data_IF_075189181131
#
_entry.id   IF_075189181131
#
_cell.length_a   1.000
_cell.length_b   1.000
_cell.length_c   1.000
_cell.angle_alpha   90.00
_cell.angle_beta   90.00
_cell.angle_gamma   90.00
#
_symmetry.space_group_name_H-M   'P 1'
#
loop_
_entity.id
_entity.type
_entity.pdbx_description
1 polymer ?
#
# COMPACT_ATOMS: atom_id res chain seq x y z
N UNK A 1 -10.92 -7.88 -24.36
CA UNK A 1 -9.54 -8.70 -25.44
C UNK A 1 -8.80 -7.85 -24.25
N UNK A 2 -7.48 -8.29 -24.13
CA UNK A 2 -6.41 -8.18 -22.98
C UNK A 2 -5.30 -6.58 -24.15
N UNK A 3 -6.03 -5.75 -23.56
CA UNK A 3 -4.72 -4.66 -24.26
C UNK A 3 -3.52 -4.60 -24.27
N UNK A 4 -2.92 -3.72 -24.96
CA UNK A 4 -0.85 -4.12 -25.18
C UNK A 4 -0.57 -3.14 -24.11
N UNK A 5 0.37 -4.11 -23.60
CA UNK A 5 1.68 -3.73 -22.37
C UNK A 5 2.49 -3.96 -22.41
N UNK A 6 3.36 -3.56 -21.69
CA UNK A 6 4.93 -3.88 -21.31
C UNK A 6 5.19 -4.23 -19.50
N UNK A 7 5.20 -5.26 -19.76
CA UNK A 7 5.70 -5.45 -17.86
C UNK A 7 7.20 -5.29 -17.79
N UNK A 8 7.33 -4.51 -16.78
CA UNK A 8 9.18 -4.39 -16.16
C UNK A 8 8.98 -4.42 -15.39
N UNK A 9 9.05 -4.49 -13.75
CA UNK A 9 9.39 -4.76 -12.77
C UNK A 9 11.63 -4.30 -12.22
N UNK A 10 12.01 -3.82 -11.95
CA UNK A 10 13.09 -3.52 -11.99
C UNK A 10 14.03 -4.34 -10.58
N UNK A 11 12.91 -3.92 -9.35
CA UNK A 11 13.21 -4.63 -8.37
C UNK A 11 13.65 -5.56 -7.94
N UNK A 12 15.23 -6.01 -7.50
CA UNK A 12 15.08 -7.16 -7.16
C UNK A 12 14.70 -7.99 -5.35
N UNK A 13 14.26 -8.88 -5.12
CA UNK A 13 12.87 -9.22 -4.50
C UNK A 13 14.02 -10.56 -3.53
N UNK A 14 14.36 -10.56 -2.23
CA UNK A 14 14.25 -11.48 -1.39
C UNK A 14 13.26 -11.50 -0.29
N UNK A 15 12.76 -12.78 -0.46
CA UNK A 15 11.86 -13.15 -0.04
C UNK A 15 12.35 -14.79 0.95
N UNK A 16 11.44 -14.52 2.22
CA UNK A 16 11.30 -15.67 3.42
C UNK A 16 12.53 -15.39 4.73
N UNK A 17 12.84 -16.31 5.78
CA UNK A 17 13.53 -16.36 6.52
C UNK A 17 14.99 -15.88 6.60
N UNK A 18 15.58 -16.72 5.75
CA UNK A 18 16.99 -15.84 5.36
C UNK A 18 17.47 -14.82 4.63
N UNK A 19 16.20 -13.58 4.42
CA UNK A 19 16.13 -12.77 3.22
C UNK A 19 17.44 -11.48 4.35
N UNK A 20 16.94 -11.80 4.96
CA UNK A 20 17.72 -10.34 5.67
C UNK A 20 19.58 -10.90 5.60
N UNK A 21 19.99 -11.83 5.50
CA UNK A 21 21.31 -12.28 5.20
C UNK A 21 21.91 -11.51 3.64
N UNK A 22 20.98 -11.50 2.71
CA UNK A 22 20.93 -10.78 1.81
C UNK A 22 21.60 -9.14 1.68
N UNK A 23 21.14 -8.95 2.74
CA UNK A 23 21.25 -7.23 2.69
C UNK A 23 23.23 -7.02 2.75
N UNK A 24 23.68 -7.94 3.38
CA UNK A 24 25.39 -7.82 3.30
C UNK A 24 25.65 -7.86 2.41
N UNK A 25 25.01 -8.30 0.94
CA UNK A 25 25.61 -8.55 -0.39
C UNK A 25 25.40 -7.90 -1.17
N UNK A 26 23.64 -7.42 -0.99
CA UNK A 26 23.20 -5.82 -2.08
C UNK A 26 23.85 -4.75 -1.44
N UNK A 27 24.23 -4.46 -0.12
CA UNK A 27 24.32 -3.14 0.64
C UNK A 27 26.63 -2.99 -0.18
N UNK A 28 26.85 -3.66 -0.57
CA UNK A 28 28.45 -3.57 -1.52
C UNK A 28 28.24 -2.80 -2.79
N UNK A 29 26.75 -2.73 -3.29
CA UNK A 29 26.89 -2.30 -4.31
C UNK A 29 26.70 -0.66 -4.41
N UNK A 30 26.80 -0.14 -3.21
CA UNK A 30 26.43 1.56 -2.75
C UNK A 30 27.31 1.78 -1.87
N UNK A 31 27.81 3.20 -2.10
CA UNK A 31 28.51 4.38 -1.69
C UNK A 31 28.60 3.91 0.22
N UNK A 32 29.46 4.66 1.05
CA UNK A 32 29.47 4.54 2.20
C UNK A 32 28.27 5.19 3.33
N UNK A 33 27.96 5.97 2.52
CA UNK A 33 26.79 6.34 3.83
C UNK A 33 25.08 6.25 3.65
N UNK A 34 24.54 5.72 4.22
CA UNK A 34 23.18 4.68 4.26
C UNK A 34 22.39 5.54 5.28
N UNK A 35 21.21 6.32 4.68
CA UNK A 35 20.01 6.55 5.45
C UNK A 35 19.12 5.91 5.95
N UNK A 36 19.16 5.38 7.03
CA UNK A 36 18.36 4.35 7.87
C UNK A 36 17.24 5.24 8.06
N UNK A 37 15.78 4.87 7.24
CA UNK A 37 14.30 5.62 7.99
C UNK A 37 13.81 4.37 8.63
N UNK A 38 13.21 4.65 9.69
CA UNK A 38 11.97 3.75 10.37
C UNK A 38 10.92 4.53 10.91
N UNK A 39 9.90 4.13 11.33
CA UNK A 39 8.50 4.73 12.36
C UNK A 39 9.28 4.84 13.63
N UNK A 40 7.85 5.38 14.45
CA UNK A 40 8.00 5.23 15.66
C UNK A 40 8.84 4.35 16.69
N UNK A 41 9.85 3.37 16.01
CA UNK A 41 10.47 2.65 17.27
C UNK A 41 10.11 1.23 17.34
N UNK A 42 8.70 0.78 16.75
CA UNK A 42 9.01 -0.60 16.68
C UNK A 42 9.62 -1.86 16.59
N UNK A 43 10.55 -1.08 15.35
CA UNK A 43 11.53 -2.68 14.83
C UNK A 43 12.67 -2.37 15.73
N UNK A 44 12.88 -1.30 16.85
CA UNK A 44 13.95 -1.34 17.99
C UNK A 44 13.47 -2.34 19.34
N UNK A 45 12.03 -2.87 19.55
CA UNK A 45 11.71 -3.92 20.45
C UNK A 45 12.49 -5.13 20.10
N UNK A 46 12.54 -5.62 21.01
CA UNK A 46 12.90 -7.40 20.88
C UNK A 46 11.58 -8.20 20.84
N UNK A 47 11.83 -8.76 19.74
CA UNK A 47 10.29 -10.12 20.04
C UNK A 47 10.22 -10.87 21.03
N UNK A 48 8.89 -10.50 21.74
CA UNK A 48 8.54 -11.16 23.10
C UNK A 48 8.85 -12.90 22.95
N UNK A 49 9.05 -13.55 22.09
CA UNK A 49 8.94 -15.00 22.16
C UNK A 49 11.16 -15.25 21.44
N UNK A 50 11.41 -15.97 23.09
CA UNK A 50 13.24 -16.29 22.67
C UNK A 50 14.00 -15.36 23.48
N UNK A 51 14.51 -16.39 24.09
CA UNK A 51 15.84 -15.69 25.08
C UNK A 51 17.05 -15.63 23.88
N UNK A 52 16.96 -14.59 23.77
CA UNK A 52 18.64 -13.87 22.52
C UNK A 52 18.24 -13.59 21.54
N UNK A 53 16.44 -13.21 21.25
CA UNK A 53 16.45 -12.83 20.09
C UNK A 53 16.81 -11.38 20.04
N UNK A 54 17.09 -10.70 18.58
CA UNK A 54 17.72 -9.07 18.57
C UNK A 54 16.55 -8.75 17.84
N UNK A 55 16.66 -7.15 17.72
CA UNK A 55 15.65 -6.71 17.13
C UNK A 55 15.95 -6.18 15.81
N UNK A 56 14.98 -6.45 15.18
CA UNK A 56 15.16 -5.52 13.49
C UNK A 56 16.41 -4.78 13.44
N UNK A 57 15.84 -3.45 14.04
CA UNK A 57 16.34 -2.68 13.93
C UNK A 57 18.18 -3.16 14.65
N UNK A 58 18.85 -3.59 15.32
CA UNK A 58 19.74 -4.20 15.65
C UNK A 58 20.78 -5.00 14.83
N UNK A 59 19.72 -5.90 14.05
CA UNK A 59 20.35 -7.07 12.71
C UNK A 59 20.70 -6.17 11.96
N UNK A 60 19.66 -5.41 11.47
CA UNK A 60 20.55 -4.60 10.42
C UNK A 60 21.52 -3.61 10.35
N UNK A 61 21.42 -2.80 11.41
CA UNK A 61 22.76 -2.08 12.18
C UNK A 61 23.81 -2.79 12.46
N UNK A 62 24.29 -3.91 12.64
CA UNK A 62 25.09 -4.54 12.51
C UNK A 62 25.44 -5.17 11.03
N UNK A 63 24.74 -5.16 10.24
CA UNK A 63 25.16 -5.62 9.18
C UNK A 63 25.55 -4.52 8.62
N UNK A 64 25.02 -3.27 8.12
CA UNK A 64 25.79 -2.24 7.74
C UNK A 64 26.77 -2.01 8.42
N UNK A 65 27.31 -1.71 9.82
CA UNK A 65 28.45 -1.67 10.46
C UNK A 65 28.63 -2.65 9.86
N UNK A 66 29.10 -3.99 10.10
CA UNK A 66 30.26 -4.63 9.16
C UNK A 66 30.00 -4.69 7.75
N UNK A 67 29.65 -3.86 6.84
CA UNK A 67 29.88 -3.80 5.80
C UNK A 67 30.52 -2.36 5.82
N UNK A 68 30.82 -1.66 6.94
CA UNK A 68 32.01 -0.56 6.48
C UNK A 68 30.79 0.99 6.42
N UNK A 69 29.18 0.97 6.57
CA UNK A 69 28.74 2.01 6.20
C UNK A 69 28.52 2.67 7.22
N UNK A 70 28.56 3.61 6.81
CA UNK A 70 28.27 5.12 8.13
C UNK A 70 26.25 5.25 7.56
N UNK A 71 26.04 5.46 9.41
CA UNK A 71 24.38 5.30 9.08
C UNK A 71 24.36 6.74 9.27
N UNK A 72 23.33 6.96 8.57
CA UNK A 72 21.81 8.43 9.04
C UNK A 72 20.98 7.94 9.47
N UNK A 73 20.91 8.35 10.85
CA UNK A 73 19.26 7.90 11.06
C UNK A 73 18.29 9.10 10.82
N UNK A 74 17.18 8.55 10.52
CA UNK A 74 16.05 8.79 9.79
C UNK A 74 14.86 8.69 10.58
N UNK A 75 14.44 8.52 12.17
CA UNK A 75 13.47 8.22 12.43
C UNK A 75 11.84 9.15 12.66
N UNK A 76 11.18 8.50 12.52
CA UNK A 76 9.50 9.09 13.52
C UNK A 76 8.87 9.31 11.74
N UNK A 77 9.31 8.44 10.95
CA UNK A 77 8.30 8.26 9.95
C UNK A 77 7.10 7.75 10.69
N UNK A 78 5.96 8.57 10.31
CA UNK A 78 4.60 8.31 10.73
C UNK A 78 3.70 7.43 9.93
N UNK A 79 2.29 6.73 10.08
CA UNK A 79 1.49 6.77 9.32
C UNK A 79 1.06 7.89 8.57
N UNK A 80 0.73 7.56 7.00
CA UNK A 80 0.56 8.68 6.48
C UNK A 80 1.32 10.04 6.32
N UNK A 81 2.50 9.55 6.02
CA UNK A 81 3.62 10.95 5.91
C UNK A 81 3.44 11.86 5.41
N UNK A 82 4.28 12.98 5.77
CA UNK A 82 3.29 14.14 5.33
C UNK A 82 4.72 14.52 4.47
N UNK A 83 4.04 15.83 3.91
CA UNK A 83 5.25 16.98 2.46
C UNK A 83 6.07 17.49 3.68
N UNK A 84 5.68 17.68 4.83
CA UNK A 84 7.02 18.42 5.89
C UNK A 84 8.36 17.47 5.85
N UNK A 85 7.34 16.45 6.66
CA UNK A 85 8.51 15.12 6.95
C UNK A 85 9.41 15.10 5.41
N UNK A 86 8.49 15.08 5.03
CA UNK A 86 9.68 13.99 3.45
C UNK A 86 10.72 15.54 2.88
N UNK A 87 10.06 16.61 3.16
CA UNK A 87 11.05 17.63 3.10
C UNK A 87 12.27 17.71 4.00
N UNK A 88 11.76 17.55 5.32
CA UNK A 88 12.48 17.20 6.01
C UNK A 88 14.08 16.17 6.25
N UNK A 89 13.66 15.57 6.15
CA UNK A 89 14.05 13.98 5.22
C UNK A 89 14.99 14.09 4.20
N UNK A 90 14.56 15.05 3.22
CA UNK A 90 15.19 15.20 1.84
C UNK A 90 16.19 16.20 1.92
N UNK A 91 15.89 17.17 2.64
CA UNK A 91 16.97 18.58 2.92
C UNK A 91 18.27 17.18 3.92
N UNK A 92 18.27 16.45 5.34
CA UNK A 92 19.10 15.91 5.62
C UNK A 92 19.86 14.83 4.42
N UNK A 93 19.20 14.21 3.81
CA UNK A 93 19.94 13.32 2.71
C UNK A 93 20.50 14.13 2.25
N UNK A 94 20.27 15.42 1.03
CA UNK A 94 21.00 16.67 0.71
C UNK A 94 22.27 16.78 0.98
N UNK A 95 22.07 17.35 2.67
CA UNK A 95 23.39 17.74 3.16
C UNK A 95 24.54 16.71 3.84
N UNK A 96 24.17 15.38 4.18
CA UNK A 96 24.83 14.09 4.66
C UNK A 96 25.45 13.51 2.59
N UNK A 97 24.44 13.71 2.09
CA UNK A 97 25.26 13.35 0.60
C UNK A 97 25.05 11.86 0.48
N UNK A 98 23.65 11.48 0.84
CA UNK A 98 23.14 9.67 1.43
C UNK A 98 23.62 9.45 0.20
N UNK A 99 23.91 8.30 -0.19
CA UNK A 99 24.39 7.05 -1.05
C UNK A 99 22.89 5.92 -1.19
N UNK A 100 22.56 5.71 -0.34
CA UNK A 100 21.08 4.97 -0.80
C UNK A 100 20.27 5.25 0.59
N UNK A 101 18.86 5.26 0.55
CA UNK A 101 18.06 5.09 1.63
C UNK A 101 17.40 3.55 1.66
N UNK A 102 17.37 3.25 2.88
CA UNK A 102 17.00 1.91 3.66
C UNK A 102 15.70 2.09 4.21
N UNK A 103 14.87 2.45 3.96
CA UNK A 103 13.78 1.95 4.31
C UNK A 103 13.27 0.78 5.29
N UNK A 104 13.03 0.64 6.46
CA UNK A 104 12.45 -0.72 7.56
C UNK A 104 11.14 -0.59 8.18
N UNK A 105 10.39 -0.59 7.83
CA UNK A 105 8.83 -0.50 8.02
C UNK A 105 7.95 -1.21 7.00
N UNK A 106 6.62 -0.53 7.45
CA UNK A 106 5.53 -0.57 6.20
C UNK A 106 5.65 0.08 5.52
N UNK A 107 4.75 0.19 4.30
CA UNK A 107 4.10 0.82 2.78
C UNK A 107 4.09 2.19 3.52
N UNK A 108 4.04 2.53 4.41
CA UNK A 108 4.34 4.43 4.63
C UNK A 108 5.81 4.68 4.60
N UNK A 109 6.88 3.49 5.23
CA UNK A 109 8.02 3.82 5.45
C UNK A 109 8.53 3.66 3.54
N UNK A 110 8.13 2.68 3.46
CA UNK A 110 8.91 2.96 2.02
C UNK A 110 8.12 4.16 0.93
N UNK A 111 6.80 4.33 1.37
CA UNK A 111 6.40 5.63 0.47
C UNK A 111 7.49 6.82 0.95
N UNK A 112 7.59 7.02 1.91
CA UNK A 112 8.26 8.08 2.74
C UNK A 112 9.88 8.12 2.13
N UNK A 113 10.53 6.84 2.04
CA UNK A 113 11.88 6.51 1.24
C UNK A 113 12.18 7.01 -0.01
N UNK A 114 11.20 6.70 -0.77
CA UNK A 114 10.81 7.18 -2.23
C UNK A 114 10.44 8.50 -2.28
N UNK A 115 9.90 9.32 -1.65
CA UNK A 115 9.74 10.23 -1.35
C UNK A 115 10.93 11.36 -1.31
N UNK A 116 11.54 10.93 -0.18
CA UNK A 116 12.43 11.72 0.04
C UNK A 116 13.70 11.60 -1.07
N UNK A 117 14.12 10.04 -1.37
CA UNK A 117 14.82 10.05 -3.04
C UNK A 117 14.72 11.04 -4.07
N UNK A 118 13.19 11.16 -4.62
CA UNK A 118 12.90 12.30 -5.58
C UNK A 118 13.01 13.54 -5.24
N UNK A 119 12.75 14.05 -3.84
CA UNK A 119 12.47 15.56 -3.30
C UNK A 119 14.30 15.84 -3.19
N UNK A 120 15.43 15.46 -3.02
CA UNK A 120 16.64 15.34 -1.84
C UNK A 120 17.00 16.80 -2.84
N UNK A 121 16.84 16.13 -4.28
CA UNK A 121 17.76 17.40 -5.28
C UNK A 121 16.77 17.94 -6.30
N UNK A 122 15.58 18.48 -5.88
CA UNK A 122 14.42 18.87 -6.27
C UNK A 122 14.60 20.28 -6.27
N UNK A 123 14.97 21.52 -6.87
CA UNK A 123 14.87 22.22 -6.84
C UNK A 123 13.41 23.44 -6.89
N UNK A 124 12.34 22.80 -6.92
CA UNK A 124 10.97 23.39 -7.82
C UNK A 124 10.17 23.14 -6.32
N UNK A 125 8.94 23.64 -5.87
CA UNK A 125 8.52 23.40 -4.95
C UNK A 125 7.62 22.08 -5.44
N UNK A 126 8.40 20.97 -4.42
CA UNK A 126 8.08 19.48 -4.72
C UNK A 126 6.81 18.88 -4.19
N UNK A 127 5.85 19.40 -3.54
CA UNK A 127 4.10 19.23 -3.56
C UNK A 127 3.73 19.39 -4.70
N UNK A 128 3.65 20.95 -5.24
CA UNK A 128 2.92 21.52 -6.21
C UNK A 128 3.70 20.86 -7.65
N UNK A 129 4.97 20.49 -7.69
CA UNK A 129 5.81 19.66 -8.92
C UNK A 129 5.03 18.68 -9.33
N UNK A 130 5.31 17.43 -7.98
CA UNK A 130 4.89 15.94 -8.39
C UNK A 130 3.27 15.91 -7.95
N UNK A 131 3.11 16.30 -6.51
CA UNK A 131 1.88 15.83 -6.30
C UNK A 131 0.42 16.54 -7.21
N UNK A 132 0.70 17.76 -7.20
CA UNK A 132 -0.36 18.36 -7.83
C UNK A 132 -0.58 18.72 -9.47
N UNK A 133 0.88 18.47 -10.07
CA UNK A 133 0.99 18.74 -11.38
C UNK A 133 2.04 17.30 -11.76
N UNK A 134 1.82 16.39 -11.36
CA UNK A 134 2.89 14.85 -11.77
C UNK A 134 3.86 15.70 -13.10
N UNK A 135 4.57 16.02 -12.42
CA UNK A 135 5.56 16.80 -13.28
C UNK A 135 6.67 15.73 -13.70
N UNK A 136 7.59 15.78 -14.50
CA UNK A 136 8.64 15.03 -14.59
C UNK A 136 10.13 14.97 -13.22
N UNK A 137 10.42 13.80 -13.29
CA UNK A 137 11.73 13.79 -12.55
C UNK A 137 12.45 14.28 -12.69
N UNK A 138 13.13 15.53 -12.41
CA UNK A 138 14.13 15.82 -13.72
C UNK A 138 15.71 15.91 -12.64
N UNK A 139 15.61 15.62 -11.71
CA UNK A 139 16.69 15.38 -10.37
C UNK A 139 17.60 14.43 -10.80
N UNK A 140 18.22 14.21 -9.54
CA UNK A 140 19.14 13.53 -9.43
C UNK A 140 18.36 12.51 -8.48
N UNK A 141 17.96 10.99 -8.62
CA UNK A 141 17.62 10.04 -7.43
C UNK A 141 18.95 9.50 -6.58
N UNK A 142 18.52 9.45 -5.37
CA UNK A 142 19.21 8.67 -4.41
C UNK A 142 18.73 7.09 -4.45
N UNK A 143 19.58 6.27 -4.54
CA UNK A 143 18.68 4.58 -4.59
C UNK A 143 17.82 4.69 -3.40
N UNK A 144 17.20 3.62 -3.36
CA UNK A 144 16.13 3.10 -2.68
C UNK A 144 15.69 1.35 -2.25
N UNK A 145 16.29 1.65 -1.00
CA UNK A 145 15.75 -0.19 -0.52
C UNK A 145 14.51 0.15 0.16
N UNK A 146 14.33 -1.33 0.79
CA UNK A 146 12.99 -1.85 1.65
C UNK A 146 13.47 -2.80 2.36
N UNK A 147 13.45 -2.90 3.85
CA UNK A 147 12.72 -3.72 4.55
C UNK A 147 11.51 -4.12 5.12
N UNK A 148 10.54 -4.82 4.53
CA UNK A 148 9.47 -4.73 4.89
C UNK A 148 8.98 -5.56 6.03
N UNK A 149 8.13 -4.77 7.16
CA UNK A 149 7.95 -5.25 8.72
C UNK A 149 6.05 -5.62 8.59
N UNK A 150 5.54 -5.08 7.30
CA UNK A 150 4.27 -4.97 7.63
C UNK A 150 3.59 -5.31 5.83
N UNK A 151 3.41 -5.95 5.50
CA UNK A 151 2.26 -6.34 4.38
C UNK A 151 1.01 -5.62 4.36
N UNK A 152 0.68 -5.14 2.92
CA UNK A 152 -0.32 -4.59 2.69
C UNK A 152 -0.56 -3.71 1.64
N UNK A 153 0.61 -2.75 1.16
CA UNK A 153 0.59 -1.89 0.15
C UNK A 153 1.34 -2.29 -1.26
N UNK A 154 2.57 -3.10 -1.14
CA UNK A 154 2.77 -3.47 -2.14
C UNK A 154 4.62 -2.25 -2.23
N UNK A 155 4.24 -1.43 -1.95
CA UNK A 155 5.13 -0.02 -2.03
C UNK A 155 6.70 -0.67 -1.70
N UNK A 156 7.05 -1.76 -1.48
CA UNK A 156 8.59 -2.36 -1.17
C UNK A 156 8.76 -2.77 -3.21
N UNK A 157 7.68 -2.98 -4.09
CA UNK A 157 7.84 -3.91 -5.43
C UNK A 157 7.23 -2.32 -6.67
N UNK A 158 6.82 -1.22 -6.12
CA UNK A 158 6.43 -0.34 -6.71
C UNK A 158 7.27 0.59 -6.78
N UNK A 159 6.71 2.30 -7.75
CA UNK A 159 7.36 2.94 -7.90
C UNK A 159 6.04 4.43 -6.88
N UNK A 160 4.77 4.22 -6.72
CA UNK A 160 3.85 4.61 -5.94
C UNK A 160 4.38 5.28 -4.66
N UNK A 161 4.58 6.45 -4.26
CA UNK A 161 4.06 7.27 -3.08
C UNK A 161 3.12 7.80 -2.65
N UNK A 162 2.63 7.57 -1.28
CA UNK A 162 1.35 8.65 -1.38
C UNK A 162 1.44 9.80 -0.04
N UNK A 163 2.11 10.98 0.16
CA UNK A 163 1.69 11.56 0.78
C UNK A 163 0.81 12.64 1.23
N UNK A 164 0.74 13.09 2.34
CA UNK A 164 -0.49 13.93 3.13
C UNK A 164 0.17 15.41 3.42
N UNK A 165 -0.72 16.29 2.78
CA UNK A 165 -0.49 17.70 3.28
C UNK A 165 -1.60 17.78 4.22
N UNK A 166 -1.35 18.30 5.19
CA UNK A 166 -2.35 18.69 6.52
C UNK A 166 -2.81 19.82 6.29
N UNK A 167 -2.35 20.65 5.23
CA UNK A 167 -1.93 22.64 5.35
C UNK A 167 -3.64 22.49 4.39
N UNK A 168 -3.16 21.50 3.35
CA UNK A 168 -4.33 21.71 2.07
C UNK A 168 -5.41 20.34 2.46
N UNK A 169 -5.71 19.91 3.41
CA UNK A 169 -6.47 18.41 3.41
C UNK A 169 -6.49 17.36 2.28
N UNK A 170 -5.24 17.13 2.11
CA UNK A 170 -4.82 16.40 0.62
C UNK A 170 -4.26 15.32 1.41
N UNK A 171 -4.21 13.83 0.47
CA UNK A 171 -3.64 13.09 0.25
C UNK A 171 -3.08 12.39 -1.39
N UNK A 172 -2.38 12.03 -1.60
CA UNK A 172 -1.68 12.26 -2.91
C UNK A 172 -1.00 11.58 -3.18
N UNK A 173 -1.07 11.15 -4.28
CA UNK A 173 0.06 10.05 -4.75
C UNK A 173 0.96 10.42 -5.75
N UNK A 174 2.35 10.28 -6.14
CA UNK A 174 3.20 10.33 -7.19
C UNK A 174 3.96 9.03 -7.19
N UNK A 175 4.29 8.87 -8.77
CA UNK A 175 5.09 7.74 -9.41
C UNK A 175 6.60 7.93 -9.39
N UNK A 176 7.64 7.79 -8.07
CA UNK A 176 8.76 7.98 -8.64
C UNK A 176 9.47 6.78 -9.28
N UNK A 177 10.17 6.37 -8.37
CA UNK A 177 10.85 4.97 -9.21
C UNK A 177 10.83 3.98 -7.28
N UNK A 178 10.75 2.30 -8.66
CA UNK A 178 10.99 1.74 -7.99
C UNK A 178 12.14 1.29 -6.80
N UNK A 179 11.69 0.39 -5.32
CA UNK A 179 13.30 0.01 -4.75
C UNK A 179 13.78 -0.84 -5.90
N UNK A 180 15.60 -0.33 -5.70
CA UNK A 180 16.52 -1.06 -6.30
C UNK A 180 16.23 -2.94 -5.43
N UNK A 181 16.41 -3.03 -4.32
CA UNK A 181 15.98 -4.15 -3.59
C UNK A 181 15.03 -4.39 -2.51
N UNK A 182 14.09 -5.26 -2.08
CA UNK A 182 13.20 -5.33 -1.10
C UNK A 182 13.88 -6.70 -0.27
N UNK A 183 13.77 -6.76 0.70
CA UNK A 183 13.84 -7.85 1.70
C UNK A 183 12.64 -7.91 2.00
N UNK A 184 11.67 -9.25 2.30
CA UNK A 184 10.84 -9.47 2.91
C UNK A 184 10.72 -11.09 3.66
N UNK A 185 11.17 -10.78 5.16
CA UNK A 185 11.21 -11.88 6.07
C UNK A 185 9.59 -11.97 6.89
N UNK A 186 8.32 -13.08 6.50
CA UNK A 186 7.62 -13.45 7.13
C UNK A 186 7.36 -12.67 8.67
N UNK A 187 8.47 -13.18 9.23
CA UNK A 187 8.27 -13.28 10.47
C UNK A 187 8.67 -11.89 11.35
N UNK A 188 9.43 -10.39 10.94
CA UNK A 188 9.17 -9.34 10.88
C UNK A 188 8.05 -8.75 11.27
N UNK A 189 6.61 -9.25 10.42
CA UNK A 189 5.12 -9.15 10.62
C UNK A 189 4.85 -9.67 11.93
N UNK A 190 5.00 -10.67 12.40
CA UNK A 190 4.36 -11.18 14.08
C UNK A 190 4.53 -10.71 14.66
N UNK A 191 4.67 -9.17 14.65
CA UNK A 191 4.44 -8.03 15.99
C UNK A 191 3.83 -6.87 15.53
N UNK A 192 3.22 -6.80 14.41
CA UNK A 192 2.48 -6.08 14.00
C UNK A 192 0.74 -6.48 14.88
N UNK A 193 0.12 -5.29 15.14
CA UNK A 193 -1.07 -5.32 15.80
C UNK A 193 -2.06 -5.93 15.21
N UNK A 194 -3.05 -6.53 15.37
CA UNK A 194 -4.51 -7.03 14.25
C UNK A 194 -5.02 -5.72 13.75
N UNK A 195 -4.80 -4.88 14.95
CA UNK A 195 -5.82 -3.53 14.03
C UNK A 195 -5.21 -3.31 12.56
N UNK A 196 -3.73 -3.45 12.90
CA UNK A 196 -3.42 -2.74 11.68
C UNK A 196 -2.91 -4.30 10.31
N UNK A 197 -2.84 -5.33 10.78
CA UNK A 197 -2.81 -6.50 10.12
C UNK A 197 -4.32 -6.41 9.29
N UNK A 198 -5.31 -6.63 9.49
CA UNK A 198 -6.70 -6.55 8.95
C UNK A 198 -6.99 -5.19 8.08
N UNK A 199 -6.01 -4.13 8.28
CA UNK A 199 -6.25 -3.15 7.53
C UNK A 199 -5.33 -3.54 6.56
N UNK A 200 -4.03 -3.98 6.54
CA UNK A 200 -3.20 -4.40 5.47
C UNK A 200 -3.71 -5.74 4.40
N UNK A 201 -4.53 -6.26 5.22
CA UNK A 201 -4.98 -7.35 4.44
C UNK A 201 -5.96 -6.85 3.36
N UNK A 202 -7.19 -5.88 3.51
CA UNK A 202 -8.08 -5.34 3.12
C UNK A 202 -7.45 -4.98 1.75
N UNK A 203 -6.22 -3.69 2.01
CA UNK A 203 -5.61 -2.94 1.31
C UNK A 203 -5.42 -3.70 0.23
N UNK A 204 -4.73 -4.95 0.73
CA UNK A 204 -4.11 -6.00 -0.39
C UNK A 204 -5.57 -6.40 -1.23
N UNK A 205 -6.34 -6.63 -0.44
CA UNK A 205 -7.88 -7.02 -1.93
C UNK A 205 -8.06 -5.92 -2.37
N UNK A 206 -8.23 -4.64 -1.62
CA UNK A 206 -8.44 -3.50 -2.90
C UNK A 206 -7.80 -3.50 -3.83
N UNK A 207 -6.20 -3.32 -3.77
CA UNK A 207 -5.38 -3.51 -4.92
C UNK A 207 -5.79 -4.19 -6.05
N UNK A 208 -6.48 -5.12 -5.42
CA UNK A 208 -6.52 -6.71 -6.33
C UNK A 208 -8.09 -6.44 -7.01
N UNK A 209 -9.33 -6.11 -6.23
CA UNK A 209 -10.29 -6.00 -6.72
C UNK A 209 -10.57 -4.42 -8.03
N UNK A 210 -9.21 -3.59 -7.84
CA UNK A 210 -9.84 -2.59 -8.43
C UNK A 210 -9.13 -2.37 -9.95
N UNK A 211 -8.49 -3.53 -9.98
CA UNK A 211 -7.59 -3.81 -10.69
C UNK A 211 -8.19 -4.83 -11.78
N UNK A 212 -9.53 -6.01 -11.02
CA UNK A 212 -9.57 -6.72 -11.35
C UNK A 212 -11.79 -6.03 -12.08
N UNK A 213 -11.97 -5.45 -11.06
CA UNK A 213 -13.49 -4.75 -11.20
C UNK A 213 -12.99 -3.55 -12.71
N UNK A 214 -12.31 -3.80 -13.65
CA UNK A 214 -12.16 -3.30 -14.72
C UNK A 214 -12.08 -3.91 -15.79
N UNK A 215 -12.77 -3.82 -17.20
CA UNK A 215 -12.89 -4.46 -18.44
C UNK A 215 -14.05 -5.15 -18.10
N UNK A 216 -14.61 -5.87 -19.26
CA UNK A 216 -15.07 -6.75 -19.22
C UNK A 216 -15.11 -7.92 -19.52
N UNK A 217 -13.79 -8.75 -20.18
CA UNK A 217 -13.53 -9.88 -20.34
C UNK A 217 -12.59 -10.62 -19.74
N UNK A 218 -13.16 -12.00 -19.68
CA UNK A 218 -12.22 -12.91 -19.26
C UNK A 218 -10.68 -13.22 -19.95
N UNK A 219 -9.78 -12.34 -18.88
CA UNK A 219 -8.43 -12.94 -19.46
C UNK A 219 -6.98 -13.26 -18.48
N UNK A 220 -6.28 -13.54 -18.67
CA UNK A 220 -5.13 -14.20 -18.09
C UNK A 220 -4.34 -13.30 -16.51
N UNK A 221 -4.97 -11.93 -16.68
CA UNK A 221 -4.72 -11.07 -15.48
C UNK A 221 -5.91 -11.44 -14.34
N UNK A 222 -7.43 -11.71 -15.05
CA UNK A 222 -8.09 -12.03 -14.19
C UNK A 222 -8.03 -13.27 -13.75
N UNK A 223 -7.57 -14.66 -13.84
CA UNK A 223 -7.74 -15.68 -13.53
C UNK A 223 -6.26 -15.82 -12.38
N UNK A 224 -5.32 -15.07 -12.46
CA UNK A 224 -3.97 -14.49 -11.83
C UNK A 224 -4.86 -13.89 -10.40
N UNK A 225 -5.55 -12.65 -10.47
CA UNK A 225 -6.42 -12.20 -9.50
C UNK A 225 -7.19 -12.64 -8.69
N UNK A 226 -8.17 -13.89 -9.42
CA UNK A 226 -9.13 -14.57 -8.56
C UNK A 226 -8.47 -15.47 -7.73
N UNK A 227 -7.13 -16.14 -8.42
CA UNK A 227 -6.26 -16.98 -7.71
C UNK A 227 -5.82 -16.06 -6.12
N UNK A 228 -5.07 -15.15 -6.51
CA UNK A 228 -4.87 -14.06 -5.25
C UNK A 228 -5.61 -13.76 -4.16
N UNK A 229 -6.55 -13.44 -4.64
CA UNK A 229 -7.67 -13.09 -3.85
C UNK A 229 -8.38 -14.49 -2.96
N UNK A 230 -8.62 -15.60 -3.30
CA UNK A 230 -8.73 -16.75 -2.68
C UNK A 230 -7.08 -17.66 -1.90
N UNK A 231 -6.12 -16.92 -2.04
CA UNK A 231 -5.22 -17.29 -1.20
C UNK A 231 -5.09 -16.24 -0.17
N UNK A 232 -5.25 -14.93 -0.54
CA UNK A 232 -5.53 -14.07 0.46
C UNK A 232 -7.12 -14.45 2.05
N UNK A 233 -7.84 -14.51 1.03
CA UNK A 233 -9.12 -15.13 1.72
C UNK A 233 -8.70 -16.55 3.35
N UNK A 234 -8.22 -17.38 2.35
CA UNK A 234 -7.71 -18.46 2.91
C UNK A 234 -6.74 -17.57 4.03
N UNK A 235 -5.53 -17.12 3.63
CA UNK A 235 -4.39 -16.83 4.29
C UNK A 235 -5.01 -15.71 5.74
N UNK A 236 -5.58 -14.72 5.32
CA UNK A 236 -6.09 -14.02 6.56
C UNK A 236 -7.02 -14.44 7.77
N UNK A 237 -7.98 -15.64 6.96
CA UNK A 237 -8.49 -16.62 8.49
C UNK A 237 -7.69 -17.53 9.36
N UNK A 238 -6.73 -18.02 8.82
CA UNK A 238 -5.16 -18.74 9.37
C UNK A 238 -4.95 -17.68 10.45
N UNK A 239 -4.42 -16.26 9.85
CA UNK A 239 -3.23 -15.54 10.10
C UNK A 239 -4.46 -14.79 11.93
N UNK A 240 -5.79 -14.40 11.42
CA UNK A 240 -6.66 -14.10 12.40
C UNK A 240 -6.19 -15.00 14.03
N UNK A 241 -6.46 -15.78 13.61
CA UNK A 241 -6.27 -17.53 14.48
C UNK A 241 -4.92 -17.45 15.08
N UNK A 242 -3.83 -17.71 14.85
CA UNK A 242 -2.62 -17.33 15.10
C UNK A 242 -2.32 -16.39 14.14
N UNK A 243 -1.63 -15.23 14.45
CA UNK A 243 -0.37 -13.64 14.00
C UNK A 243 0.71 -14.56 13.76
N UNK A 244 1.09 -15.57 14.28
CA UNK A 244 2.62 -15.87 14.17
C UNK A 244 2.32 -17.51 13.55
N UNK A 245 1.61 -17.28 12.45
CA UNK A 245 1.47 -18.62 11.64
C UNK A 245 2.28 -18.20 10.56
N UNK A 246 3.69 -18.79 10.40
CA UNK A 246 4.66 -18.35 9.42
C UNK A 246 3.98 -18.67 7.75
N UNK A 247 3.13 -19.42 7.39
CA UNK A 247 2.62 -19.55 6.33
C UNK A 247 1.58 -19.38 5.58
N UNK A 248 1.02 -18.71 6.61
CA UNK A 248 -0.40 -17.65 6.33
C UNK A 248 0.40 -15.98 6.38
N UNK A 249 1.29 -15.65 7.17
CA UNK A 249 2.28 -14.20 7.00
C UNK A 249 2.72 -14.37 5.45
N UNK A 250 3.73 -15.45 4.90
CA UNK A 250 4.38 -15.76 3.78
C UNK A 250 3.30 -15.31 2.89
N UNK A 251 2.17 -16.20 2.79
CA UNK A 251 0.97 -16.05 1.40
C UNK A 251 0.54 -14.45 2.03
N UNK A 252 0.23 -13.78 2.81
CA UNK A 252 -0.34 -12.39 2.46
C UNK A 252 0.86 -11.53 2.40
N UNK A 253 1.87 -11.74 2.44
CA UNK A 253 3.07 -10.81 2.13
C UNK A 253 3.50 -10.71 0.66
N UNK A 254 3.32 -12.09 0.59
CA UNK A 254 3.64 -12.62 -1.25
C UNK A 254 2.42 -11.56 -2.12
N UNK A 255 1.40 -12.23 -1.15
CA UNK A 255 0.13 -11.65 -2.24
C UNK A 255 0.55 -10.27 -2.25
N UNK A 256 0.81 -9.48 -1.10
CA UNK A 256 0.64 -7.69 -1.72
C UNK A 256 1.76 -7.30 -1.96
N UNK A 257 2.46 -7.87 -2.56
CA UNK A 257 3.50 -7.66 -3.14
C UNK A 257 3.15 -8.13 -5.28
N UNK A 258 2.21 -9.08 -4.87
CA UNK A 258 1.77 -9.10 -6.59
C UNK A 258 0.59 -8.53 -6.80
N UNK A 259 0.01 -8.26 -5.67
CA UNK A 259 -1.59 -6.93 -5.46
C UNK A 259 -1.16 -5.88 -6.63
N UNK A 260 0.13 -5.32 -6.36
CA UNK A 260 0.68 -3.81 -7.04
C UNK A 260 1.95 -3.76 -7.74
N UNK A 261 2.43 -4.66 -7.76
CA UNK A 261 3.86 -4.68 -8.56
C UNK A 261 3.23 -4.47 -10.53
N UNK A 262 2.28 -4.53 -10.76
CA UNK A 262 1.71 -3.94 -11.73
C UNK A 262 1.18 -5.34 -12.43
N UNK A 263 1.50 -6.43 -12.15
CA UNK A 263 0.92 -8.09 -12.75
C UNK A 263 -0.40 -7.76 -13.08
N UNK A 264 -1.30 -7.93 -11.90
CA UNK A 264 -2.59 -7.84 -12.06
C UNK A 264 -3.10 -6.81 -12.76
N UNK A 265 -2.69 -5.47 -13.69
CA UNK A 265 -3.38 -4.64 -13.86
C UNK A 265 -3.03 -4.51 -15.81
N UNK A 266 -1.86 -5.87 -15.81
CA UNK A 266 -1.37 -5.74 -17.50
C UNK A 266 -2.29 -6.07 -18.30
N UNK A 267 -2.53 -5.16 -19.34
CA UNK A 267 -3.78 -5.03 -20.41
C UNK A 267 -4.97 -4.69 -19.69
N UNK A 268 -5.19 -4.12 -18.93
CA UNK A 268 -6.44 -3.33 -18.21
C UNK A 268 -6.35 -2.05 -17.96
N UNK A 269 -7.88 -1.32 -17.96
CA UNK A 269 -8.03 0.05 -17.25
C UNK A 269 -7.81 -0.81 -15.42
N UNK A 270 -8.11 0.37 -14.60
CA UNK A 270 -8.04 -0.07 -13.20
C UNK A 270 -8.88 1.42 -13.01
N UNK A 271 -9.73 0.89 -11.94
CA UNK A 271 -10.50 1.57 -11.23
C UNK A 271 -9.98 2.79 -10.29
N UNK A 272 -9.71 2.21 -9.14
CA UNK A 272 -8.47 2.81 -8.52
C UNK A 272 -9.60 3.99 -7.18
N UNK A 273 -11.19 3.78 -7.78
CA UNK A 273 -12.05 4.67 -7.45
C UNK A 273 -11.93 4.32 -5.38
N UNK A 274 -12.23 3.07 -5.08
CA UNK A 274 -11.74 3.06 -3.70
C UNK A 274 -11.00 3.53 -2.92
N UNK A 275 -9.95 3.41 -3.64
CA UNK A 275 -8.63 4.49 -2.73
C UNK A 275 -8.84 5.73 -2.66
N UNK A 276 -9.25 6.29 -4.15
CA UNK A 276 -9.81 7.82 -3.90
C UNK A 276 -11.03 7.79 -3.04
N UNK A 277 -11.59 7.57 -2.61
CA UNK A 277 -12.91 7.93 -1.81
C UNK A 277 -12.19 7.28 -0.43
N UNK A 278 -11.39 6.53 -0.10
CA UNK A 278 -10.74 5.97 0.72
C UNK A 278 -10.01 7.01 1.32
N UNK A 279 -9.07 7.35 0.48
CA UNK A 279 -7.98 8.83 0.78
C UNK A 279 -8.48 10.37 1.21
N UNK A 280 -10.03 10.38 0.59
CA UNK A 280 -10.86 11.51 0.92
C UNK A 280 -10.81 11.76 2.27
N UNK A 281 -11.63 10.77 2.76
CA UNK A 281 -11.63 10.65 4.33
C UNK A 281 -10.54 10.77 4.89
N UNK A 282 -9.34 9.86 4.76
CA UNK A 282 -8.63 9.50 5.60
C UNK A 282 -7.68 11.36 5.54
N UNK A 283 -8.05 12.05 4.26
CA UNK A 283 -7.19 13.45 4.61
C UNK A 283 -7.89 14.33 5.92
N UNK A 284 -8.92 13.87 5.97
CA UNK A 284 -9.43 14.52 6.91
C UNK A 284 -9.52 13.85 8.56
N UNK A 285 -9.68 12.91 8.49
CA UNK A 285 -9.64 12.45 9.78
C UNK A 285 -8.16 11.30 10.30
N UNK A 286 -7.07 11.34 9.53
CA UNK A 286 -5.66 10.55 9.74
C UNK A 286 -5.92 9.12 9.85
N UNK A 287 -7.47 8.62 9.71
CA UNK A 287 -7.36 7.53 9.66
C UNK A 287 -6.22 6.22 9.16
N UNK A 288 -6.39 4.95 9.48
CA UNK A 288 -5.60 4.14 8.59
C UNK A 288 -6.09 3.55 7.80
N UNK A 289 -6.01 3.45 6.64
CA UNK A 289 -5.37 3.63 5.47
C UNK A 289 -6.78 2.47 4.59
N UNK A 290 -5.97 0.81 5.09
CA UNK A 290 -7.37 -0.02 4.80
C UNK A 290 -8.23 0.02 5.79
N UNK A 291 -8.59 0.36 6.71
CA UNK A 291 -9.69 0.80 7.08
C UNK A 291 -11.42 1.96 6.56
N UNK A 292 -10.02 3.11 5.73
CA UNK A 292 -10.82 3.71 5.04
C UNK A 292 -11.16 2.98 3.95
N UNK A 293 -10.74 2.31 3.38
CA UNK A 293 -10.76 1.55 2.39
C UNK A 293 -11.79 0.65 2.47
N UNK A 294 -11.87 -0.17 3.75
CA UNK A 294 -13.04 -0.78 3.41
C UNK A 294 -14.41 -0.65 4.02
N UNK A 295 -14.67 0.89 4.29
CA UNK A 295 -15.50 1.43 5.10
C UNK A 295 -16.40 2.05 4.14
N UNK A 296 -15.51 2.45 2.86
CA UNK A 296 -16.20 3.17 1.30
C UNK A 296 -16.67 2.15 0.20
N UNK A 297 -16.01 0.68 0.49
CA UNK A 297 -16.28 0.01 -1.04
C UNK A 297 -17.40 -1.02 -0.78
N UNK A 298 -17.85 -1.06 0.37
CA UNK A 298 -19.43 -1.83 0.45
C UNK A 298 -20.41 -1.21 -0.75
N UNK A 299 -20.45 0.41 -0.09
CA UNK A 299 -20.95 1.47 -0.81
C UNK A 299 -21.16 1.95 -2.17
N UNK A 300 -19.62 1.75 -2.66
CA UNK A 300 -19.38 1.88 -4.09
C UNK A 300 -19.61 0.93 -5.10
N UNK A 301 -18.82 -0.63 -4.57
CA UNK A 301 -19.56 -1.74 -4.98
C UNK A 301 -21.13 -2.01 -5.61
N UNK A 302 -21.55 -1.92 -4.29
CA UNK A 302 -23.23 -1.91 -4.67
C UNK A 302 -23.60 -0.82 -5.79
N UNK A 303 -22.82 0.67 -5.74
CA UNK A 303 -23.41 1.74 -6.65
C UNK A 303 -22.77 0.97 -8.22
N UNK A 304 -22.16 0.55 -8.39
CA UNK A 304 -21.09 -0.34 -9.92
C UNK A 304 -21.98 -1.03 -10.20
N UNK A 305 -22.45 -2.01 -8.91
CA UNK A 305 -23.78 -3.23 -9.60
C UNK A 305 -24.94 -2.60 -9.66
N UNK A 306 -25.41 -1.39 -9.46
CA UNK A 306 -26.62 -0.99 -10.08
C UNK A 306 -26.65 0.10 -10.99
N UNK A 307 -25.48 0.03 -11.80
CA UNK A 307 -25.51 1.38 -12.55
C UNK A 307 -24.84 1.18 -14.32
N UNK A 308 -24.22 -0.29 -13.93
CA UNK A 308 -23.27 -0.94 -14.98
C UNK A 308 -23.71 -2.45 -15.01
N UNK A 309 -24.18 -2.77 -15.80
CA UNK A 309 -24.53 -4.46 -16.36
C UNK A 309 -23.39 -5.11 -16.58
N UNK A 310 -21.79 -4.20 -17.00
CA UNK A 310 -20.76 -4.53 -17.14
C UNK A 310 -20.12 -5.29 -15.31
N UNK A 311 -20.42 -4.30 -15.21
CA UNK A 311 -19.91 -4.46 -13.69
C UNK A 311 -20.62 -5.27 -13.08
N UNK A 312 -21.87 -5.57 -13.29
CA UNK A 312 -22.91 -6.30 -12.36
C UNK A 312 -22.13 -8.31 -13.12
N UNK A 313 -22.40 -8.11 -14.05
CA UNK A 313 -22.05 -9.39 -15.01
C UNK A 313 -20.05 -10.02 -14.27
N UNK A 314 -18.96 -8.95 -13.88
CA UNK A 314 -18.36 -8.66 -13.19
C UNK A 314 -18.29 -9.35 -11.70
N UNK A 315 -19.26 -9.21 -11.21
CA UNK A 315 -19.34 -8.84 -9.95
C UNK A 315 -19.91 -10.39 -9.46
N UNK A 316 -20.80 -11.10 -10.69
CA UNK A 316 -21.40 -12.44 -10.76
C UNK A 316 -20.42 -13.57 -11.09
N UNK A 317 -19.24 -12.83 -11.65
CA UNK A 317 -17.79 -14.13 -11.49
C UNK A 317 -16.89 -14.15 -10.94
N UNK A 318 -16.77 -12.66 -9.92
CA UNK A 318 -16.45 -12.45 -8.99
C UNK A 318 -16.94 -13.44 -8.05
N UNK A 319 -18.45 -13.67 -7.36
CA UNK A 319 -19.12 -14.48 -6.51
C UNK A 319 -18.54 -15.86 -6.89
N UNK A 320 -18.66 -16.25 -8.08
CA UNK A 320 -18.43 -17.61 -8.46
C UNK A 320 -17.07 -17.99 -8.28
N UNK A 321 -16.02 -17.46 -8.64
CA UNK A 321 -15.00 -17.77 -9.11
C UNK A 321 -14.09 -17.35 -7.22
N UNK A 322 -14.29 -16.68 -7.22
CA UNK A 322 -13.61 -16.35 -5.04
C UNK A 322 -14.67 -16.61 -4.09
N UNK A 323 -15.67 -16.71 -4.37
CA UNK A 323 -16.29 -16.88 -2.93
C UNK A 323 -17.33 -17.84 -3.34
N UNK A 324 -17.71 -18.49 -4.52
CA UNK A 324 -18.50 -20.11 -4.81
C UNK A 324 -20.41 -19.85 -4.32
N UNK A 325 -20.53 -18.52 -4.53
CA UNK A 325 -21.49 -18.12 -4.36
C UNK A 325 -22.54 -17.40 -6.24
N UNK A 326 -23.71 -17.41 -6.14
CA UNK A 326 -24.04 -17.04 -7.23
C UNK A 326 -24.69 -15.77 -6.90
N UNK A 327 -24.92 -14.70 -8.13
CA UNK A 327 -25.04 -13.72 -8.39
C UNK A 327 -24.55 -12.44 -7.32
N UNK A 328 -24.38 -11.27 -8.56
CA UNK A 328 -23.49 -10.10 -7.79
C UNK A 328 -23.72 -9.88 -6.51
N UNK A 329 -24.88 -9.41 -6.18
CA UNK A 329 -25.36 -8.91 -4.72
C UNK A 329 -24.50 -9.94 -3.34
N UNK A 330 -24.39 -11.55 -3.97
CA UNK A 330 -24.51 -12.19 -2.76
C UNK A 330 -23.33 -12.33 -2.75
N UNK A 331 -22.43 -12.23 -3.73
CA UNK A 331 -20.83 -12.38 -3.59
C UNK A 331 -20.43 -10.92 -3.11
N UNK A 332 -21.12 -9.82 -3.35
CA UNK A 332 -20.75 -8.79 -2.20
C UNK A 332 -20.95 -8.58 -1.31
N UNK A 333 -22.32 -9.26 -0.59
CA UNK A 333 -22.39 -9.74 1.01
C UNK A 333 -21.60 -10.53 1.45
N UNK A 334 -21.01 -11.33 0.42
CA UNK A 334 -20.01 -12.49 0.68
C UNK A 334 -19.03 -12.18 1.56
N UNK A 335 -18.63 -10.82 0.96
CA UNK A 335 -17.38 -10.43 1.19
C UNK A 335 -17.74 -9.36 2.19
N UNK A 336 -18.37 -9.08 2.32
CA UNK A 336 -18.52 -7.94 3.58
C UNK A 336 -18.99 -8.69 5.45
N UNK A 337 -19.31 -9.85 4.78
CA UNK A 337 -19.63 -11.15 5.68
C UNK A 337 -18.00 -11.48 5.98
N UNK A 338 -17.13 -11.52 5.63
CA UNK A 338 -15.10 -11.40 5.28
C UNK A 338 -15.18 -10.47 5.95
N UNK A 339 -15.50 -9.26 5.71
CA UNK A 339 -14.72 -7.68 6.14
C UNK A 339 -15.14 -7.92 7.86
N UNK A 340 -16.69 -8.05 8.23
CA UNK A 340 -17.31 -8.33 9.75
C UNK A 340 -16.12 -9.27 10.07
N UNK A 341 -15.88 -10.59 10.11
CA UNK A 341 -15.09 -11.54 10.40
C UNK A 341 -13.98 -11.16 10.67
N UNK A 342 -13.36 -10.33 9.52
CA UNK A 342 -11.92 -9.60 10.04
C UNK A 342 -11.70 -8.77 11.24
N UNK A 343 -13.16 -7.93 11.38
CA UNK A 343 -13.04 -6.68 12.37
C UNK A 343 -12.73 -5.23 11.91
N UNK A 344 -12.88 -5.53 10.21
CA UNK A 344 -12.57 -3.82 9.72
C UNK A 344 -13.64 -2.85 9.72
N UNK A 345 -13.60 -1.73 9.61
CA UNK A 345 -14.25 -0.81 9.74
C UNK A 345 -15.53 -1.16 8.52
N UNK A 346 -16.53 -0.90 8.44
CA UNK A 346 -17.47 -1.30 7.59
C UNK A 346 -18.61 0.45 6.89
N UNK A 347 -17.91 1.56 7.69
CA UNK A 347 -18.56 2.89 7.82
C UNK A 347 -17.56 3.84 8.08
N UNK A 348 -17.48 5.16 7.25
CA UNK A 348 -16.54 5.98 7.60
C UNK A 348 -16.74 6.39 8.57
N UNK A 349 -17.90 6.37 9.32
CA UNK A 349 -18.11 6.39 11.07
C UNK A 349 -17.13 6.05 11.87
N UNK A 350 -16.91 4.56 11.53
CA UNK A 350 -15.87 3.64 12.60
C UNK A 350 -13.99 4.83 12.49
N UNK A 351 -13.90 5.15 11.22
CA UNK A 351 -12.80 6.17 10.66
C UNK A 351 -12.70 7.26 11.51
N UNK A 352 -13.36 8.06 12.06
CA UNK A 352 -13.68 9.00 12.57
C UNK A 352 -14.51 10.30 11.73
N UNK A 353 -14.97 9.94 10.34
CA UNK A 353 -15.86 10.75 9.46
C UNK A 353 -16.78 11.11 9.97
N UNK A 354 -17.32 12.67 9.62
CA UNK A 354 -18.58 13.31 9.86
C UNK A 354 -20.06 13.45 8.87
N UNK A 355 -21.33 13.37 8.82
CA UNK A 355 -22.10 13.73 7.99
C UNK A 355 -22.17 14.99 7.34
N UNK A 356 -21.33 16.10 8.09
CA UNK A 356 -21.19 17.49 7.58
C UNK A 356 -20.54 17.65 7.30
N UNK A 357 -19.26 16.70 6.90
CA UNK A 357 -18.32 17.11 5.81
C UNK A 357 -18.11 16.15 4.74
N UNK A 358 -19.24 15.48 4.04
CA UNK A 358 -19.19 14.97 3.13
C UNK A 358 -19.44 15.86 1.60
N UNK A 359 -19.08 16.94 1.50
CA UNK A 359 -18.71 17.64 0.71
C UNK A 359 -17.66 18.19 0.41
N UNK A 360 -16.70 18.26 2.07
CA UNK A 360 -15.51 18.44 2.03
C UNK A 360 -14.70 17.19 1.58
N UNK A 361 -15.11 15.86 1.88
CA UNK A 361 -14.75 15.08 1.53
C UNK A 361 -14.82 14.37 -0.26
N UNK A 362 -15.81 14.75 -0.77
CA UNK A 362 -16.07 14.79 -2.35
C UNK A 362 -15.06 15.99 -3.21
N UNK A 363 -14.89 17.20 -2.04
CA UNK A 363 -13.96 18.01 -2.87
C UNK A 363 -12.60 17.66 -2.76
N UNK A 364 -12.47 16.72 -1.87
CA UNK A 364 -10.86 16.30 -1.56
C UNK A 364 -10.75 14.70 -2.95
N UNK A 365 -11.62 14.37 -3.41
CA UNK A 365 -11.40 12.99 -3.61
C UNK A 365 -11.40 13.06 -5.46
N UNK A 366 -10.24 13.27 -5.88
CA UNK A 366 -9.99 13.13 -7.50
C UNK A 366 -11.06 11.50 -8.21
N UNK A 367 -11.45 12.52 -9.11
CA UNK A 367 -12.62 11.33 -10.16
C UNK A 367 -11.50 10.45 -10.59
N UNK A 368 -11.31 8.89 -10.54
CA UNK A 368 -10.49 8.03 -11.83
C UNK A 368 -11.38 8.17 -12.81
N UNK A 369 -11.60 8.05 -14.15
CA UNK A 369 -12.02 7.42 -15.31
C UNK A 369 -11.99 5.97 -15.46
N UNK A 370 -11.25 5.19 -15.38
CA UNK A 370 -10.41 3.88 -15.59
C UNK A 370 -11.92 2.72 -15.47
N UNK A 371 -12.49 3.32 -14.34
CA UNK A 371 -13.53 2.56 -13.70
C UNK A 371 -14.83 1.52 -15.06
N UNK A 372 -16.31 1.47 -14.56
CA UNK A 372 -17.37 1.18 -15.40
C UNK A 372 -17.98 2.15 -15.51
N UNK A 373 -17.88 2.99 -14.36
CA UNK A 373 -18.68 4.36 -13.86
C UNK A 373 -18.13 5.39 -14.01
N UNK A 374 -17.84 6.18 -14.84
CA UNK A 374 -17.00 7.80 -14.38
C UNK A 374 -17.94 8.52 -13.35
N UNK A 375 -17.90 8.81 -11.95
CA UNK A 375 -18.22 9.23 -11.31
C UNK A 375 -18.44 10.66 -11.33
N UNK A 376 -19.78 11.48 -10.75
CA UNK A 376 -20.01 12.47 -10.88
C UNK A 376 -19.68 12.86 -9.42
N UNK A 377 -19.24 14.46 -8.79
CA UNK A 377 -19.18 15.02 -7.68
C UNK A 377 -20.48 14.44 -6.75
N UNK A 378 -21.35 14.31 -7.12
CA UNK A 378 -22.65 13.52 -6.62
C UNK A 378 -22.87 12.73 -6.27
N UNK A 379 -22.46 11.66 -7.18
CA UNK A 379 -22.40 10.20 -7.18
C UNK A 379 -21.60 10.15 -5.89
N UNK A 380 -19.99 10.60 -5.62
CA UNK A 380 -19.19 10.51 -4.74
C UNK A 380 -19.90 11.08 -3.19
N UNK A 381 -20.62 12.13 -3.34
CA UNK A 381 -21.36 12.51 -1.60
C UNK A 381 -22.58 11.40 -1.78
N UNK A 382 -23.45 10.84 -2.92
CA UNK A 382 -23.82 9.56 -2.36
C UNK A 382 -23.58 8.36 -1.76
N UNK A 383 -22.07 8.01 -2.44
CA UNK A 383 -21.90 6.80 -1.96
C UNK A 383 -20.87 6.99 -0.86
N UNK A 384 -20.55 7.83 -0.61
CA UNK A 384 -19.92 8.30 0.82
C UNK A 384 -20.99 8.33 1.99
N UNK A 385 -22.51 8.96 1.64
CA UNK A 385 -23.33 8.97 2.44
C UNK A 385 -23.64 7.73 2.79
N UNK A 386 -23.89 6.80 1.59
CA UNK A 386 -23.96 5.20 2.05
C UNK A 386 -23.24 4.58 2.77
N UNK A 387 -21.76 5.15 3.10
CA UNK A 387 -20.92 4.39 3.45
C UNK A 387 -20.61 5.24 5.50
N UNK A 388 -22.06 5.84 5.77
CA UNK A 388 -22.59 6.64 6.99
C UNK A 388 -23.13 5.90 7.52
#
# INVERSE_FOLDING_TARGET
MQGNFTFHNPTRLHFGKESLAKLSDEIKNYGPKVMLTYGGGSIKKKPSTGSGQVSIYDQVVAILKEAGKTIVEEPGVMPNPTIEKVLEGAKLAKEEKVDLILAVGGGSTCDYAKAVAGCAYQEKDVWKHYFHNFGEMDCQWIPVACILTMAGTGSEMDACSVISSHSENRKMFYYFRNPDFSILNPEFTFTVPQYQMVAGIYDIMSHILEQYLSDSDDNTSDYIAEGLMRSLIVSSRKALQNPQDYEARSNIMWTATWALNGLTACGKSTDWMVHMLGQAVAAYTDATHGHTLSAVSGAYYRFLINHSDDAKRKFERLAKNVWGVEGAMNGLETMEAWMRELGLAMNITDCGANAEDLENYADACPINEGGYVTLTRQDVIDVLRASL
#
